data_IF_397348708938
#
_entry.id   IF_397348708938
#
_cell.length_a   1.000
_cell.length_b   1.000
_cell.length_c   1.000
_cell.angle_alpha   90.00
_cell.angle_beta   90.00
_cell.angle_gamma   90.00
#
_symmetry.space_group_name_H-M   'P 1'
#
loop_
_entity.id
_entity.type
_entity.pdbx_description
1 polymer ?
#
# COMPACT_ATOMS: atom_id res chain seq x y z
N UNK A 1 3.47 -0.88 -15.19
CA UNK A 1 2.15 -1.96 -14.96
C UNK A 1 1.71 -1.59 -13.16
N UNK A 2 0.54 -1.27 -13.43
CA UNK A 2 -0.60 -0.92 -12.68
C UNK A 2 -0.72 -2.35 -11.25
N UNK A 3 0.50 -2.38 -10.60
CA UNK A 3 0.22 -3.52 -9.40
C UNK A 3 0.13 -2.77 -8.28
N UNK A 4 -1.14 -3.09 -7.82
CA UNK A 4 -1.13 -2.75 -6.21
C UNK A 4 -2.25 -4.01 -5.45
N UNK A 5 -1.61 -4.05 -4.21
CA UNK A 5 -2.39 -4.63 -3.58
C UNK A 5 -3.77 -4.01 -2.62
N UNK A 6 -4.79 -4.65 -2.73
CA UNK A 6 -5.97 -3.69 -1.79
C UNK A 6 -5.63 -4.57 -0.57
N UNK A 7 -5.51 -4.26 1.11
CA UNK A 7 -5.47 -5.27 1.98
C UNK A 7 -7.12 -4.86 2.23
N UNK A 8 -7.57 -5.75 2.40
CA UNK A 8 -8.95 -6.23 3.61
C UNK A 8 -8.35 -7.15 4.48
N UNK A 9 -8.50 -6.46 6.01
CA UNK A 9 -7.94 -7.82 6.90
C UNK A 9 -9.48 -7.95 7.98
N UNK A 10 -9.80 -8.89 7.22
CA UNK A 10 -10.58 -9.78 8.71
C UNK A 10 -9.78 -10.47 9.72
N UNK A 11 -8.90 -10.00 10.13
CA UNK A 11 -8.71 -10.37 11.43
C UNK A 11 -9.20 -11.53 12.54
N UNK A 12 -9.93 -12.68 11.91
CA UNK A 12 -10.44 -13.76 12.78
C UNK A 12 -9.27 -14.33 13.31
N UNK A 13 -8.31 -14.15 14.45
CA UNK A 13 -7.62 -15.12 14.62
C UNK A 13 -7.46 -16.33 14.68
N UNK A 14 -6.59 -16.71 14.10
CA UNK A 14 -5.93 -18.32 14.17
C UNK A 14 -5.10 -18.27 13.35
N UNK A 15 -3.94 -19.46 14.04
CA UNK A 15 -2.96 -19.95 13.40
C UNK A 15 -2.49 -19.98 12.18
N UNK A 16 -1.78 -19.61 10.99
CA UNK A 16 -1.85 -20.34 9.94
C UNK A 16 -2.53 -20.11 8.43
N UNK A 17 -3.08 -18.70 8.43
CA UNK A 17 -4.20 -18.57 7.37
C UNK A 17 -2.94 -18.69 6.04
N UNK A 18 -3.57 -19.61 5.15
CA UNK A 18 -3.37 -19.06 3.49
C UNK A 18 -3.59 -18.38 3.20
N UNK A 19 -3.05 -16.89 2.97
CA UNK A 19 -3.59 -15.74 2.68
C UNK A 19 -3.55 -15.81 1.32
N UNK A 20 -3.18 -17.08 0.26
CA UNK A 20 -4.02 -16.85 -0.89
C UNK A 20 -4.82 -17.08 -0.91
N UNK A 21 -5.71 -17.81 -0.29
CA UNK A 21 -7.22 -17.82 -0.35
C UNK A 21 -7.86 -16.83 -0.39
N UNK A 22 -7.17 -15.80 0.26
CA UNK A 22 -8.21 -14.09 0.65
C UNK A 22 -7.85 -12.90 -0.65
N UNK A 23 -6.55 -13.62 -1.38
CA UNK A 23 -6.53 -12.97 -2.65
C UNK A 23 -7.52 -12.66 -3.69
N UNK A 24 -7.93 -11.49 -4.21
CA UNK A 24 -9.09 -11.58 -5.44
C UNK A 24 -8.47 -10.61 -6.01
N UNK A 25 -7.81 -11.08 -7.56
CA UNK A 25 -7.54 -10.06 -8.34
C UNK A 25 -8.71 -9.01 -8.74
N UNK A 26 -8.46 -7.61 -9.16
CA UNK A 26 -9.46 -6.46 -10.08
C UNK A 26 -8.93 -6.30 -11.21
N UNK A 27 -8.30 -7.27 -11.85
CA UNK A 27 -7.78 -6.98 -12.97
C UNK A 27 -9.02 -6.72 -14.06
N UNK A 28 -10.16 -7.55 -13.72
CA UNK A 28 -11.25 -7.46 -14.17
C UNK A 28 -12.89 -6.92 -13.97
N UNK A 29 -12.25 -5.78 -12.98
CA UNK A 29 -12.92 -4.75 -12.22
C UNK A 29 -12.64 -3.46 -12.81
N UNK A 30 -14.28 -2.97 -13.24
CA UNK A 30 -14.09 -1.40 -13.36
C UNK A 30 -13.83 -0.18 -12.65
N UNK A 31 -13.12 0.92 -12.95
CA UNK A 31 -13.26 2.20 -12.34
C UNK A 31 -13.76 2.07 -10.95
N UNK A 32 -15.36 2.20 -11.07
CA UNK A 32 -16.13 2.27 -9.86
C UNK A 32 -16.20 1.34 -8.50
N UNK A 33 -16.31 0.12 -9.79
CA UNK A 33 -15.56 -1.38 -8.59
C UNK A 33 -14.84 -1.30 -7.69
N UNK A 34 -13.45 -0.75 -8.72
CA UNK A 34 -11.86 -0.60 -7.34
C UNK A 34 -12.47 0.42 -6.89
N UNK A 35 -12.77 1.60 -6.95
CA UNK A 35 -13.27 2.61 -5.96
C UNK A 35 -14.29 2.35 -4.68
N UNK A 36 -15.00 1.57 -5.09
CA UNK A 36 -16.12 0.99 -3.71
C UNK A 36 -15.23 0.09 -2.87
N UNK A 37 -14.47 -1.01 -3.24
CA UNK A 37 -13.67 -1.69 -2.62
C UNK A 37 -12.66 -1.86 -2.11
N UNK A 38 -11.94 0.07 -2.48
CA UNK A 38 -10.90 0.71 -2.07
C UNK A 38 -11.13 1.01 -0.38
N UNK A 39 -12.86 1.91 -0.96
CA UNK A 39 -13.76 2.84 -0.11
C UNK A 39 -13.99 1.76 1.23
N UNK A 40 -14.67 0.52 0.86
CA UNK A 40 -14.63 -0.42 1.56
C UNK A 40 -13.55 -1.14 2.72
N UNK A 41 -12.80 -0.92 2.15
CA UNK A 41 -11.11 -1.20 2.85
C UNK A 41 -10.90 -1.23 4.25
N UNK A 42 -9.74 -1.46 5.22
CA UNK A 42 -9.58 -1.20 6.41
C UNK A 42 -7.91 -0.31 5.81
N UNK A 43 -7.71 -0.57 4.81
CA UNK A 43 -6.63 -0.09 4.56
C UNK A 43 -6.07 -0.02 3.00
N UNK A 44 -4.83 0.97 2.69
CA UNK A 44 -4.75 0.14 1.36
C UNK A 44 -2.88 0.43 1.78
N UNK A 45 -2.38 -0.97 0.70
CA UNK A 45 -0.24 -1.14 1.04
C UNK A 45 -0.37 -1.26 -0.76
N UNK A 46 0.73 -0.29 -0.90
CA UNK A 46 1.23 -0.08 -2.75
C UNK A 46 1.63 1.04 -2.74
N UNK A 47 2.29 0.88 -4.47
CA UNK A 47 2.83 2.07 -4.33
C UNK A 47 2.22 3.48 -4.49
N UNK A 48 2.88 4.50 -4.97
CA UNK A 48 2.14 5.36 -5.48
C UNK A 48 1.21 5.63 -6.65
N UNK A 49 -0.18 5.23 -6.51
CA UNK A 49 -0.99 4.86 -7.86
C UNK A 49 -2.28 4.90 -7.61
N UNK A 50 -3.25 4.81 -8.57
CA UNK A 50 -4.80 5.33 -7.88
C UNK A 50 -5.05 4.91 -6.97
N UNK A 51 -4.55 3.65 -6.23
CA UNK A 51 -5.55 3.07 -5.11
C UNK A 51 -5.33 4.31 -3.69
N UNK A 52 -3.73 4.44 -4.04
CA UNK A 52 -2.92 5.38 -2.63
C UNK A 52 -4.47 6.71 -2.88
N UNK A 53 -4.14 7.34 -3.26
CA UNK A 53 -5.23 8.56 -3.78
C UNK A 53 -6.92 8.32 -3.49
N UNK A 54 -7.24 7.12 -3.76
CA UNK A 54 -8.47 7.38 -3.34
C UNK A 54 -8.75 6.60 -2.26
N UNK A 55 -7.89 5.80 -1.27
CA UNK A 55 -7.79 5.87 0.17
C UNK A 55 -7.69 6.51 1.27
N UNK A 56 -6.67 7.83 0.43
CA UNK A 56 -6.67 9.12 1.16
C UNK A 56 -7.66 9.57 1.38
N UNK A 57 -8.46 10.02 0.32
CA UNK A 57 -9.64 10.41 0.39
C UNK A 57 -10.77 9.92 1.15
N UNK A 58 -10.95 8.59 1.40
CA UNK A 58 -11.53 7.93 1.74
C UNK A 58 -11.06 8.15 3.45
N UNK A 59 -10.31 8.81 3.85
CA UNK A 59 -9.65 9.15 5.01
C UNK A 59 -9.35 7.64 5.79
N UNK A 60 -8.30 6.67 4.36
CA UNK A 60 -7.91 5.36 5.04
C UNK A 60 -7.12 5.70 5.15
N UNK A 61 -5.94 4.75 6.39
CA UNK A 61 -4.59 4.65 6.60
C UNK A 61 -4.04 4.03 5.24
N UNK A 62 -3.36 4.38 4.84
CA UNK A 62 -2.24 4.23 3.95
C UNK A 62 -0.75 3.70 3.98
N UNK A 63 -0.66 2.07 3.72
CA UNK A 63 1.48 2.13 4.01
C UNK A 63 1.84 2.17 1.66
N UNK A 64 2.53 3.07 2.04
CA UNK A 64 2.88 4.04 0.64
C UNK A 64 4.39 3.34 0.37
N UNK A 65 4.69 2.17 -0.86
CA UNK A 65 5.68 1.95 -1.12
C UNK A 65 6.83 2.85 -2.35
N UNK A 66 7.86 3.17 -1.64
CA UNK A 66 8.29 4.54 -2.22
C UNK A 66 10.00 3.64 -2.48
N UNK A 67 9.77 3.44 -4.10
CA UNK A 67 11.17 3.65 -5.04
C UNK A 67 11.58 4.34 -5.93
N UNK A 68 10.90 4.98 -6.69
CA UNK A 68 11.29 6.04 -7.27
C UNK A 68 10.08 7.15 -7.56
N UNK A 69 9.25 7.34 -6.43
CA UNK A 69 8.65 9.13 -6.33
C UNK A 69 8.84 9.57 -5.21
N UNK A 70 9.08 10.77 -5.60
CA UNK A 70 9.49 11.63 -4.31
C UNK A 70 8.30 11.41 -3.52
N UNK A 71 8.42 12.10 -1.84
CA UNK A 71 7.68 12.05 -0.99
C UNK A 71 6.64 12.77 -1.28
N UNK A 72 6.69 14.25 -2.03
CA UNK A 72 5.12 14.78 -1.89
C UNK A 72 3.85 14.10 -1.71
N UNK A 73 3.99 12.89 -3.35
CA UNK A 73 3.23 12.10 -3.46
C UNK A 73 2.38 11.38 -2.43
N UNK A 74 3.06 11.11 -1.25
CA UNK A 74 2.13 10.88 0.09
C UNK A 74 2.62 11.25 1.11
N UNK A 75 2.80 12.88 1.10
CA UNK A 75 3.06 14.08 2.31
C UNK A 75 1.58 14.29 2.48
N UNK A 76 0.46 14.35 1.53
CA UNK A 76 -0.77 15.30 1.71
C UNK A 76 -1.54 14.78 2.50
N UNK A 77 -1.38 13.85 3.21
CA UNK A 77 -2.59 13.47 4.38
C UNK A 77 -1.54 12.87 5.53
N UNK A 78 -2.31 12.96 6.56
CA UNK A 78 -1.83 12.41 8.01
C UNK A 78 -1.91 10.82 8.20
N UNK A 79 -2.62 10.06 7.14
CA UNK A 79 -3.29 8.64 6.82
C UNK A 79 -2.16 8.35 5.97
N UNK A 80 -1.03 8.69 5.39
CA UNK A 80 -0.50 8.27 4.31
C UNK A 80 1.05 8.04 5.47
N UNK A 81 1.50 6.61 5.13
CA UNK A 81 2.65 5.87 5.95
C UNK A 81 3.65 5.25 5.18
N UNK A 82 4.79 6.12 4.84
CA UNK A 82 5.70 5.83 3.61
C UNK A 82 6.63 4.62 4.72
N UNK A 83 7.08 3.44 3.53
CA UNK A 83 8.21 2.79 3.69
C UNK A 83 9.10 3.18 2.01
N UNK A 84 10.15 2.68 2.77
CA UNK A 84 11.61 3.39 1.89
C UNK A 84 12.25 1.86 1.96
N UNK A 85 13.08 1.95 0.74
CA UNK A 85 14.01 0.81 1.09
C UNK A 85 15.13 0.83 2.05
N UNK A 86 15.84 -0.18 2.92
CA UNK A 86 16.57 -0.26 3.76
C UNK A 86 17.79 0.76 3.47
N UNK A 87 17.57 1.30 4.33
CA UNK A 87 19.12 2.34 4.32
C UNK A 87 18.85 3.51 3.40
N UNK A 88 17.73 3.24 2.92
CA UNK A 88 17.84 4.78 2.14
C UNK A 88 16.73 5.81 2.39
N UNK A 89 17.16 6.89 2.78
CA UNK A 89 16.40 8.06 3.01
C UNK A 89 15.09 8.55 2.18
N UNK A 90 14.02 8.93 2.64
CA UNK A 90 13.30 9.06 1.69
C UNK A 90 13.55 10.53 0.76
N UNK A 91 13.91 11.34 1.49
CA UNK A 91 14.88 12.79 0.73
C UNK A 91 15.28 12.18 -0.58
N UNK A 92 16.23 11.42 -0.84
CA UNK A 92 16.75 10.47 -1.76
C UNK A 92 16.10 9.71 -2.84
N UNK A 93 15.05 9.67 -2.91
CA UNK A 93 13.80 8.83 -3.81
C UNK A 93 13.23 10.08 -4.87
N UNK A 94 13.52 10.13 -6.29
CA UNK A 94 12.67 10.86 -6.95
C UNK A 94 12.78 9.89 -8.27
N UNK A 95 11.84 10.65 -9.14
CA UNK A 95 11.19 10.13 -10.26
C UNK A 95 12.62 9.14 -11.29
N UNK A 96 13.61 9.54 -11.38
CA UNK A 96 14.79 8.76 -11.93
C UNK A 96 15.60 7.71 -10.98
N UNK A 97 14.63 7.63 -9.53
CA UNK A 97 15.47 6.49 -8.67
C UNK A 97 14.92 4.77 -9.57
N UNK A 98 15.43 3.94 -9.34
CA UNK A 98 15.36 2.86 -9.35
C UNK A 98 15.58 1.82 -8.49
N UNK A 99 14.84 1.81 -7.73
CA UNK A 99 15.51 1.12 -6.31
C UNK A 99 14.84 -0.14 -6.46
N UNK A 100 16.02 -1.33 -6.03
CA UNK A 100 15.12 -2.83 -5.91
C UNK A 100 13.61 -2.47 -5.20
N UNK A 101 13.09 -3.26 -5.67
CA UNK A 101 11.41 -3.84 -4.96
C UNK A 101 11.90 -4.98 -3.68
N UNK A 102 13.08 -5.45 -3.93
CA UNK A 102 13.25 -6.58 -2.74
C UNK A 102 14.25 -5.99 -1.41
N UNK A 103 14.71 -5.16 -1.60
CA UNK A 103 15.19 -4.19 -0.54
C UNK A 103 13.96 -3.65 0.50
N UNK A 104 12.61 -3.67 0.02
CA UNK A 104 11.44 -3.51 1.23
C UNK A 104 11.15 -5.14 1.44
N UNK A 105 11.24 -5.16 2.63
CA UNK A 105 11.33 -6.47 3.60
C UNK A 105 9.81 -6.78 3.67
N UNK A 106 9.06 -7.61 3.21
CA UNK A 106 7.35 -8.51 3.40
C UNK A 106 7.02 -7.92 4.92
N UNK A 107 7.89 -8.39 6.11
CA UNK A 107 7.91 -8.16 7.46
C UNK A 107 7.48 -6.88 8.09
N UNK A 108 8.34 -6.27 7.35
CA UNK A 108 8.57 -4.19 7.90
C UNK A 108 7.10 -3.86 7.25
N UNK A 109 6.77 -4.48 6.13
CA UNK A 109 5.52 -4.14 5.33
C UNK A 109 4.43 -4.39 6.51
N UNK A 110 4.30 -5.59 6.71
CA UNK A 110 3.35 -6.13 7.65
C UNK A 110 3.47 -5.51 8.81
N UNK A 111 4.25 -5.28 9.55
CA UNK A 111 5.00 -4.93 11.07
C UNK A 111 4.21 -3.51 11.11
N UNK A 112 4.07 -2.83 9.96
CA UNK A 112 3.94 -1.47 9.73
C UNK A 112 2.53 -1.10 9.40
N UNK A 113 1.97 -2.25 9.00
CA UNK A 113 0.59 -2.04 8.71
C UNK A 113 -0.26 -2.30 9.73
N UNK A 114 0.27 -3.44 10.50
CA UNK A 114 -0.31 -3.68 11.83
C UNK A 114 -0.56 -2.43 12.94
N UNK A 115 0.61 -1.93 12.66
CA UNK A 115 0.51 -0.40 13.59
C UNK A 115 -0.02 0.63 13.76
N UNK A 116 -1.31 0.30 12.36
CA UNK A 116 -1.94 1.39 11.97
C UNK A 116 -3.56 0.87 11.54
N UNK A 117 -3.64 -0.66 12.57
CA UNK A 117 -4.62 -1.24 12.22
C UNK A 117 -5.61 -0.75 13.83
#
# INVERSE_FOLDING_TARGET
>A
AFSFAVATMNLKEEENIYWYSYMKSLSDKNIKEIVSIISGADMYIGNDSFGQHIASQCGKPSIVLLLDTPSAYSEYSKNQHQITPEGVSIKNISHDSSFDPNTIGVGTVLNKALSYL
#
